data_IF_256862712807
#
_entry.id   IF_256862712807
#
_cell.length_a   1.000
_cell.length_b   1.000
_cell.length_c   1.000
_cell.angle_alpha   90.00
_cell.angle_beta   90.00
_cell.angle_gamma   90.00
#
_symmetry.space_group_name_H-M   'P 1'
#
loop_
_entity.id
_entity.type
_entity.pdbx_description
1 polymer ?
#
# COMPACT_ATOMS: atom_id res chain seq x y z
N UNK A 1 0.08 -7.78 20.31
CA UNK A 1 0.14 -6.43 20.74
C UNK A 1 -0.47 -5.38 19.18
N UNK A 2 -0.92 -4.40 19.37
CA UNK A 2 -2.12 -3.60 18.89
C UNK A 2 -1.25 -3.63 17.13
N UNK A 3 -2.61 -4.05 16.43
CA UNK A 3 -2.31 -4.19 14.73
C UNK A 3 -2.83 -2.61 14.43
N UNK A 4 -1.35 -1.76 14.69
CA UNK A 4 -1.00 -0.90 14.02
C UNK A 4 -0.81 -0.76 12.33
N UNK A 5 -1.37 -0.49 11.63
CA UNK A 5 -0.97 -0.69 10.21
C UNK A 5 0.12 0.36 9.94
N UNK A 6 1.27 0.36 9.61
CA UNK A 6 2.65 1.37 9.44
C UNK A 6 2.21 2.32 8.39
N UNK A 7 2.49 2.91 8.35
CA UNK A 7 2.56 4.77 7.61
C UNK A 7 1.95 4.32 6.29
N UNK A 8 2.92 3.43 5.65
CA UNK A 8 2.94 2.96 4.27
C UNK A 8 1.74 2.37 4.07
N UNK A 9 1.73 0.87 5.12
CA UNK A 9 1.04 -0.06 4.27
C UNK A 9 -0.87 0.83 4.86
N UNK A 10 -1.04 1.90 5.17
CA UNK A 10 -2.05 2.80 5.43
C UNK A 10 -2.28 3.74 4.53
N UNK A 11 -1.24 4.02 3.81
CA UNK A 11 -1.35 5.02 2.59
C UNK A 11 -1.45 3.93 0.72
N UNK A 12 -1.16 2.72 1.03
CA UNK A 12 -1.06 1.90 -0.02
C UNK A 12 -2.70 1.33 0.26
N UNK A 13 -3.21 1.06 1.43
CA UNK A 13 -4.74 0.55 1.28
C UNK A 13 -5.87 1.94 1.40
N UNK A 14 -5.39 3.32 1.43
CA UNK A 14 -5.96 4.29 0.89
C UNK A 14 -5.86 4.37 -0.24
N UNK A 15 -5.38 4.27 -0.87
CA UNK A 15 -4.98 4.25 -2.39
C UNK A 15 -5.35 3.64 -3.24
N UNK A 16 -5.48 2.38 -3.13
CA UNK A 16 -6.36 0.98 -3.24
C UNK A 16 -7.77 0.78 -3.24
N UNK A 17 -8.27 1.43 -2.48
CA UNK A 17 -9.64 1.51 -1.75
C UNK A 17 -10.48 2.29 -2.90
N UNK A 18 -9.99 3.64 -3.35
CA UNK A 18 -10.37 4.21 -3.96
C UNK A 18 -9.87 4.70 -5.45
N UNK A 19 -9.37 3.14 -6.20
CA UNK A 19 -9.13 2.41 -7.21
C UNK A 19 -8.99 0.98 -7.46
N UNK A 20 -9.60 0.39 -6.52
CA UNK A 20 -9.95 -1.14 -6.61
C UNK A 20 -8.34 -1.29 -7.07
N UNK A 21 -7.46 -1.47 -7.90
CA UNK A 21 -6.07 -1.72 -8.67
C UNK A 21 -5.13 -0.21 -8.93
N UNK A 22 -4.03 -0.43 -8.53
CA UNK A 22 -3.26 0.43 -9.07
C UNK A 22 -1.60 0.02 -9.56
N UNK A 23 -0.93 0.48 -10.46
CA UNK A 23 0.41 -0.24 -10.86
C UNK A 23 1.41 0.08 -9.69
N UNK A 24 2.05 -0.33 -9.22
CA UNK A 24 3.81 0.30 -8.62
C UNK A 24 3.72 1.75 -8.94
N UNK A 25 3.91 2.61 -10.01
CA UNK A 25 4.35 3.28 -10.39
C UNK A 25 2.94 4.24 -10.37
N UNK A 26 1.74 4.04 -10.05
CA UNK A 26 0.95 4.76 -9.98
C UNK A 26 0.93 5.43 -8.56
N UNK A 27 0.85 3.73 -7.88
CA UNK A 27 0.77 3.80 -5.88
C UNK A 27 2.24 4.94 -5.83
N UNK A 28 3.36 4.81 -6.01
CA UNK A 28 4.28 5.94 -6.32
C UNK A 28 3.68 7.46 -6.19
N UNK A 29 3.05 7.16 -7.53
CA UNK A 29 2.80 8.58 -7.36
C UNK A 29 1.98 9.30 -6.48
N UNK A 30 0.58 8.43 -6.34
CA UNK A 30 -0.23 8.65 -5.45
C UNK A 30 0.49 8.81 -3.47
N UNK A 31 1.20 8.22 -3.54
CA UNK A 31 1.37 7.78 -1.68
C UNK A 31 2.76 8.91 -1.88
N UNK A 32 3.37 9.46 -2.52
CA UNK A 32 4.64 9.94 -2.72
C UNK A 32 6.09 8.83 -2.16
N UNK A 33 5.50 7.21 -2.17
CA UNK A 33 6.63 6.50 -1.64
C UNK A 33 7.39 6.23 -2.63
N UNK A 34 8.92 5.65 -1.92
CA UNK A 34 9.68 4.88 -2.90
C UNK A 34 9.35 3.57 -2.91
N UNK A 35 9.93 3.32 -4.51
CA UNK A 35 9.82 1.71 -5.53
C UNK A 35 10.15 0.82 -3.96
N UNK A 36 10.54 0.49 -3.42
CA UNK A 36 10.87 -0.56 -2.45
C UNK A 36 9.56 -0.42 -1.41
N UNK A 37 9.33 1.15 -0.69
CA UNK A 37 8.16 0.94 0.28
C UNK A 37 7.13 0.15 -0.03
N UNK A 38 6.76 1.03 -1.54
CA UNK A 38 5.38 0.20 -2.65
C UNK A 38 5.24 -0.98 -2.51
N UNK A 39 6.68 -1.84 -2.55
CA UNK A 39 6.28 -3.37 -3.10
C UNK A 39 6.52 -3.76 -1.81
N UNK A 40 7.42 -3.61 -0.83
CA UNK A 40 6.95 -4.12 0.86
C UNK A 40 5.08 -4.15 1.28
N UNK A 41 5.07 -2.94 1.08
CA UNK A 41 3.50 -2.55 1.73
C UNK A 41 2.18 -3.37 0.79
N UNK A 42 2.92 -3.06 -0.70
CA UNK A 42 1.91 -4.09 -1.60
C UNK A 42 1.96 -5.84 -1.23
N UNK A 43 3.26 -6.33 -1.48
CA UNK A 43 3.06 -7.34 -0.43
C UNK A 43 2.83 -7.83 0.66
N UNK A 44 2.62 -7.15 1.36
CA UNK A 44 1.84 -7.07 2.93
C UNK A 44 0.47 -7.02 2.71
N UNK A 45 -0.14 -6.27 2.21
CA UNK A 45 -1.31 -6.20 1.78
C UNK A 45 -1.95 -7.65 0.88
N UNK A 46 -1.18 -7.92 0.31
CA UNK A 46 -1.76 -9.24 -0.74
C UNK A 46 -1.33 -10.31 0.75
N UNK A 47 -0.10 -10.57 1.56
CA UNK A 47 -0.18 -11.18 2.80
C UNK A 47 -1.09 -11.60 3.70
N UNK A 48 -1.85 -10.47 4.17
CA UNK A 48 -3.18 -10.17 4.63
C UNK A 48 -4.47 -9.77 4.15
N UNK A 49 -4.54 -10.11 2.45
CA UNK A 49 -5.88 -10.73 2.04
C UNK A 49 -7.02 -8.95 2.44
N UNK A 50 -6.22 -8.13 2.06
CA UNK A 50 -6.54 -6.60 2.07
C UNK A 50 -6.78 -6.11 0.84
N UNK A 51 -6.48 -6.63 -0.26
CA UNK A 51 -6.38 -6.11 -1.53
C UNK A 51 -6.40 -7.24 -2.22
#
# INVERSE_FOLDING_TARGET
MASTLHEHERRILKALRERGSASVEELQRLTGLSRGAVEKASAWAETKGVV
#
